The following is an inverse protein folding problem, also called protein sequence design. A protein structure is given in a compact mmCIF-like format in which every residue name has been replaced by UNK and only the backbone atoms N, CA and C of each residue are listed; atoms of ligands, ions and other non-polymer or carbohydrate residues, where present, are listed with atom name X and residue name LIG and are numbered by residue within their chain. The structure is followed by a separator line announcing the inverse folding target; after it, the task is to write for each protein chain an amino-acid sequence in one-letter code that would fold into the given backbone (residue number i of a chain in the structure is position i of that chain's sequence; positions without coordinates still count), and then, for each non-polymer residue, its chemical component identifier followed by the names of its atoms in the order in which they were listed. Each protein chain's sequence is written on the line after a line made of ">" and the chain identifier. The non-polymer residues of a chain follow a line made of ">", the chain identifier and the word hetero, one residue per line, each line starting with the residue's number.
data_IF_034114768243
#
_entry.id   IF_034114768243
#
_cell.length_a   1.000
_cell.length_b   1.000
_cell.length_c   1.000
_cell.angle_alpha   90.00
_cell.angle_beta   90.00
_cell.angle_gamma   90.00
#
_symmetry.space_group_name_H-M   'P 1'
#
loop_
_entity.id
_entity.type
_entity.pdbx_description
1 polymer ?
#
# COMPACT_ATOMS: atom_id res chain seq x y z
N UNK A 1 14.65 18.28 -41.41
CA UNK A 1 14.02 18.65 -40.07
C UNK A 1 12.92 17.76 -39.53
N UNK A 2 13.05 16.40 -39.04
CA UNK A 2 12.44 14.81 -39.21
C UNK A 2 11.93 15.36 -37.63
N UNK A 3 10.38 15.96 -37.81
CA UNK A 3 9.37 15.59 -36.71
C UNK A 3 9.22 14.38 -35.85
N UNK A 4 9.44 14.23 -35.02
CA UNK A 4 9.19 12.77 -34.02
C UNK A 4 7.97 12.73 -33.93
N UNK A 5 7.31 11.41 -33.99
CA UNK A 5 5.76 10.74 -33.91
C UNK A 5 5.22 10.98 -32.49
N UNK A 6 5.96 11.17 -32.01
CA UNK A 6 5.25 11.46 -30.36
C UNK A 6 5.20 12.69 -29.52
N UNK A 7 4.24 13.33 -30.81
CA UNK A 7 3.81 14.52 -30.29
C UNK A 7 2.25 13.65 -28.86
N UNK A 8 2.94 14.39 -27.79
CA UNK A 8 1.68 14.12 -26.84
C UNK A 8 0.44 14.56 -27.10
N UNK A 9 -0.35 13.24 -27.24
CA UNK A 9 -1.71 13.65 -27.39
C UNK A 9 -2.13 14.98 -26.07
N UNK A 10 -2.76 15.69 -25.69
CA UNK A 10 -3.07 16.40 -24.95
C UNK A 10 -4.36 15.99 -24.81
N UNK A 11 -5.41 15.73 -23.51
CA UNK A 11 -6.54 14.65 -23.94
C UNK A 11 -6.94 16.09 -24.49
N UNK A 12 -8.22 15.86 -25.50
CA UNK A 12 -9.01 16.93 -26.03
C UNK A 12 -10.37 17.32 -24.76
N UNK A 13 -10.12 18.49 -24.88
CA UNK A 13 -11.03 18.86 -23.73
C UNK A 13 -13.01 18.69 -24.11
N UNK A 14 -13.06 18.37 -23.25
CA UNK A 14 -14.80 17.89 -23.06
C UNK A 14 -15.94 19.01 -23.44
N UNK A 15 -16.69 19.73 -24.32
CA UNK A 15 -17.28 20.96 -24.73
C UNK A 15 -18.65 20.86 -23.49
N UNK A 16 -18.36 21.31 -22.37
CA UNK A 16 -19.43 21.36 -21.95
C UNK A 16 -19.42 23.07 -21.43
N UNK A 17 -19.60 23.62 -21.97
CA UNK A 17 -20.11 25.03 -22.16
C UNK A 17 -19.65 25.99 -21.39
N UNK A 18 -18.75 25.39 -20.55
CA UNK A 18 -17.89 26.59 -19.39
C UNK A 18 -16.60 26.78 -19.63
N UNK A 19 -16.28 28.02 -19.43
CA UNK A 19 -14.66 28.38 -19.13
C UNK A 19 -13.50 27.59 -18.35
N UNK A 20 -13.94 26.89 -17.37
CA UNK A 20 -13.09 26.61 -16.32
C UNK A 20 -12.86 25.45 -16.41
N UNK A 21 -12.87 24.72 -17.40
CA UNK A 21 -11.81 23.56 -18.09
C UNK A 21 -10.51 23.36 -17.12
N UNK A 22 -10.23 23.26 -15.79
CA UNK A 22 -8.93 22.69 -15.42
C UNK A 22 -8.65 21.23 -15.75
N UNK A 23 -7.80 20.73 -16.52
CA UNK A 23 -7.71 19.20 -16.55
C UNK A 23 -7.12 18.75 -15.15
N UNK A 24 -8.19 17.73 -14.51
CA UNK A 24 -7.65 17.22 -13.96
C UNK A 24 -6.37 16.43 -13.62
N UNK A 25 -5.30 16.41 -14.42
CA UNK A 25 -3.97 16.07 -14.40
C UNK A 25 -2.74 17.26 -15.51
N UNK A 26 -3.56 18.37 -14.81
CA UNK A 26 -1.96 19.59 -14.81
C UNK A 26 -0.45 19.23 -15.08
N UNK A 27 -0.23 17.81 -14.25
CA UNK A 27 0.98 17.96 -13.47
C UNK A 27 1.55 17.15 -14.63
N UNK A 28 2.89 17.81 -15.02
CA UNK A 28 3.71 17.40 -16.36
C UNK A 28 4.86 15.99 -15.87
N UNK A 29 4.44 15.31 -15.36
CA UNK A 29 4.68 14.08 -14.80
C UNK A 29 3.96 12.73 -15.13
N UNK A 30 2.65 13.28 -15.54
CA UNK A 30 1.73 12.30 -16.17
C UNK A 30 1.70 12.34 -17.01
N UNK A 31 2.76 11.51 -18.37
CA UNK A 31 2.45 11.22 -19.42
C UNK A 31 1.24 10.03 -19.91
N UNK A 32 0.27 10.37 -20.58
CA UNK A 32 -1.01 9.87 -20.54
C UNK A 32 -0.06 8.46 -21.76
N UNK A 33 0.48 8.41 -22.22
CA UNK A 33 1.14 7.39 -23.40
C UNK A 33 2.20 6.61 -22.90
N UNK A 34 2.53 6.85 -20.94
CA UNK A 34 3.24 5.61 -20.22
C UNK A 34 1.90 4.36 -19.87
N UNK A 35 1.94 3.39 -20.13
CA UNK A 35 1.60 2.16 -19.61
C UNK A 35 1.49 1.82 -18.29
N UNK A 36 1.03 1.62 -17.38
CA UNK A 36 0.87 1.22 -16.02
C UNK A 36 1.79 -0.01 -15.93
N UNK A 37 2.56 -0.46 -15.11
CA UNK A 37 3.89 -1.60 -14.52
C UNK A 37 2.47 -2.56 -14.78
N UNK A 38 1.62 -2.52 -13.82
CA UNK A 38 1.03 -3.71 -13.93
C UNK A 38 -0.18 -4.00 -15.33
N UNK A 39 -0.30 -3.44 -16.41
CA UNK A 39 -0.61 -3.81 -17.43
C UNK A 39 0.31 -4.27 -18.70
N UNK A 40 1.74 -4.50 -18.18
CA UNK A 40 2.86 -5.07 -18.71
C UNK A 40 2.85 -6.56 -18.62
N UNK A 41 3.18 -7.33 -19.66
CA UNK A 41 3.43 -8.57 -19.18
C UNK A 41 4.33 -9.13 -18.54
N UNK A 42 4.22 -9.61 -17.31
CA UNK A 42 5.29 -10.37 -16.55
C UNK A 42 6.06 -11.48 -17.11
N UNK A 43 7.27 -10.94 -18.03
CA UNK A 43 8.37 -11.05 -18.68
C UNK A 43 9.66 -11.20 -17.26
N UNK A 44 10.44 -12.47 -18.00
CA UNK A 44 11.43 -12.88 -17.18
C UNK A 44 12.36 -12.15 -16.34
N UNK A 45 12.90 -11.16 -17.59
CA UNK A 45 13.60 -9.53 -17.76
C UNK A 45 12.82 -8.99 -16.55
N UNK A 46 11.58 -8.53 -16.81
CA UNK A 46 10.94 -7.20 -16.28
C UNK A 46 10.41 -7.15 -14.77
N UNK A 47 10.64 -8.79 -14.40
CA UNK A 47 10.04 -9.31 -12.72
C UNK A 47 10.81 -7.74 -12.27
N UNK A 48 11.47 -7.76 -12.34
CA UNK A 48 12.47 -6.39 -11.06
C UNK A 48 11.83 -5.23 -11.39
N UNK A 49 10.89 -4.43 -12.43
CA UNK A 49 10.14 -3.46 -12.20
C UNK A 49 8.62 -3.76 -11.50
N UNK A 50 8.05 -4.85 -11.65
CA UNK A 50 7.17 -5.33 -11.21
C UNK A 50 7.22 -5.62 -9.20
N UNK A 51 8.60 -5.47 -8.65
CA UNK A 51 8.63 -5.21 -7.35
C UNK A 51 8.83 -4.33 -6.62
N UNK A 52 8.10 -4.14 -5.85
CA UNK A 52 7.86 -2.56 -4.93
C UNK A 52 9.44 -3.38 -3.99
N UNK A 53 10.37 -2.29 -4.08
CA UNK A 53 11.67 -3.22 -3.51
C UNK A 53 11.53 -2.61 -2.04
N UNK A 54 10.90 -1.54 -1.93
CA UNK A 54 10.59 -1.23 -0.66
C UNK A 54 10.58 -2.11 0.31
N UNK A 55 8.78 -2.34 0.15
CA UNK A 55 8.32 -3.73 0.65
C UNK A 55 8.87 -5.12 0.71
N UNK A 56 9.46 -5.20 -0.48
CA UNK A 56 9.94 -6.52 -0.20
C UNK A 56 10.91 -6.45 0.88
N UNK A 57 11.97 -5.50 0.66
CA UNK A 57 13.09 -5.20 1.69
C UNK A 57 12.49 -5.41 2.66
N UNK A 58 11.89 -5.06 3.60
CA UNK A 58 11.48 -4.40 5.17
C UNK A 58 10.73 -6.16 5.14
N UNK A 59 9.97 -6.81 4.29
CA UNK A 59 9.39 -7.95 4.73
C UNK A 59 10.55 -9.35 4.88
N UNK A 60 11.64 -9.25 4.24
CA UNK A 60 12.72 -9.91 4.04
C UNK A 60 13.50 -9.77 5.34
N UNK A 61 14.14 -8.56 5.33
CA UNK A 61 15.20 -8.40 6.11
C UNK A 61 14.80 -7.92 7.62
N UNK A 62 13.56 -7.27 8.11
CA UNK A 62 12.68 -7.33 9.43
C UNK A 62 12.60 -8.83 10.16
N UNK A 63 12.10 -9.94 9.30
CA UNK A 63 12.25 -11.21 10.37
C UNK A 63 13.56 -11.84 9.89
N UNK A 64 14.40 -11.53 9.57
CA UNK A 64 15.83 -12.23 9.40
C UNK A 64 16.49 -11.67 10.18
N UNK A 65 16.29 -10.15 10.47
CA UNK A 65 17.12 -9.47 11.99
C UNK A 65 16.66 -10.36 13.23
N UNK A 66 15.36 -10.28 12.73
CA UNK A 66 14.49 -11.04 14.34
C UNK A 66 14.95 -12.23 14.12
N UNK A 67 14.89 -13.17 13.84
CA UNK A 67 15.45 -14.62 14.30
C UNK A 67 16.88 -14.94 14.45
N UNK A 68 17.80 -13.90 13.80
CA UNK A 68 19.49 -13.82 14.23
C UNK A 68 19.22 -13.42 15.84
N UNK A 69 18.63 -12.21 15.83
CA UNK A 69 18.86 -11.87 17.17
C UNK A 69 17.93 -12.39 18.20
N UNK A 70 16.78 -13.24 17.85
CA UNK A 70 16.34 -13.93 18.89
C UNK A 70 17.19 -14.60 19.96
N UNK A 71 18.33 -15.31 18.64
CA UNK A 71 19.78 -16.30 19.57
C UNK A 71 20.24 -15.70 20.82
N UNK A 72 20.47 -14.41 20.48
CA UNK A 72 21.59 -13.89 21.62
C UNK A 72 19.88 -13.07 22.87
N UNK A 73 19.05 -12.90 22.37
CA UNK A 73 18.32 -12.00 23.38
C UNK A 73 17.46 -13.15 24.25
N UNK A 74 17.79 -12.68 25.23
CA UNK A 74 17.13 -13.92 26.73
C UNK A 74 15.48 -13.47 26.35
N UNK A 75 14.64 -14.22 26.66
CA UNK A 75 13.05 -14.31 26.95
C UNK A 75 12.76 -13.91 28.25
N UNK A 76 11.80 -12.36 28.73
CA UNK A 76 12.03 -12.19 29.76
C UNK A 76 10.13 -12.57 30.21
N UNK A 77 9.67 -12.60 31.15
CA UNK A 77 7.80 -13.00 31.11
C UNK A 77 7.32 -11.87 30.62
N UNK A 78 7.68 -10.39 31.46
CA UNK A 78 6.80 -9.57 30.46
C UNK A 78 6.74 -9.21 29.25
N UNK A 79 7.86 -9.62 28.83
CA UNK A 79 7.95 -8.94 27.46
C UNK A 79 7.40 -10.34 26.75
N UNK A 80 7.61 -11.43 26.50
CA UNK A 80 6.98 -12.79 26.25
C UNK A 80 5.48 -12.53 26.30
N UNK A 81 4.69 -12.14 27.41
CA UNK A 81 3.17 -11.86 27.83
C UNK A 81 2.56 -10.73 26.79
N UNK A 82 3.50 -9.42 26.61
CA UNK A 82 3.21 -8.22 25.90
C UNK A 82 3.42 -9.01 24.26
N UNK A 83 4.45 -9.72 24.09
CA UNK A 83 4.68 -10.00 22.20
C UNK A 83 3.24 -10.78 22.15
N UNK A 84 2.75 -12.21 22.87
CA UNK A 84 1.56 -12.58 22.59
C UNK A 84 0.06 -11.43 22.67
N UNK A 85 0.11 -10.32 23.61
CA UNK A 85 -0.83 -9.64 23.29
C UNK A 85 -0.80 -8.55 22.31
N UNK A 86 0.59 -8.18 22.07
CA UNK A 86 0.60 -7.53 20.42
C UNK A 86 -0.50 -8.09 19.59
N UNK A 87 0.37 -9.54 18.72
CA UNK A 87 0.28 -9.94 18.22
C UNK A 87 -1.14 -10.78 18.10
N UNK A 88 -1.95 -10.82 18.98
CA UNK A 88 -3.44 -11.43 18.91
C UNK A 88 -4.17 -9.51 18.64
N UNK A 89 -4.01 -8.31 19.14
CA UNK A 89 -4.29 -7.58 18.67
C UNK A 89 -3.74 -7.16 17.64
N UNK A 90 -2.94 -7.15 16.84
CA UNK A 90 -2.56 -6.63 15.59
C UNK A 90 -3.50 -7.41 14.74
N UNK A 91 -3.58 -9.05 15.09
CA UNK A 91 -4.32 -10.06 14.08
C UNK A 91 -6.00 -9.51 14.36
N UNK A 92 -6.15 -9.17 14.94
CA UNK A 92 -7.75 -8.65 15.13
C UNK A 92 -7.57 -7.35 14.46
N UNK A 93 -6.92 -6.50 14.27
CA UNK A 93 -6.58 -5.13 13.62
C UNK A 93 -6.93 -5.42 11.58
N UNK A 94 -6.04 -6.46 11.89
CA UNK A 94 -6.24 -7.39 10.11
C UNK A 94 -7.61 -7.59 10.04
N UNK A 95 -8.20 -8.76 10.96
CA UNK A 95 -9.05 -9.35 10.32
C UNK A 95 -10.44 -8.68 10.80
N UNK A 96 -10.56 -7.67 11.86
CA UNK A 96 -12.37 -7.71 12.23
C UNK A 96 -11.56 -6.64 11.56
N UNK A 97 -10.59 -5.64 11.34
CA UNK A 97 -10.53 -4.06 10.66
C UNK A 97 -10.14 -3.75 9.39
N UNK A 98 -9.34 -4.51 8.57
CA UNK A 98 -8.55 -3.99 7.57
C UNK A 98 -9.74 -4.61 6.38
N UNK A 99 -9.77 -6.35 7.03
CA UNK A 99 -10.52 -7.36 6.18
C UNK A 99 -12.06 -6.59 6.12
N UNK A 100 -12.67 -7.63 7.01
CA UNK A 100 -14.11 -7.38 7.40
C UNK A 100 -14.68 -5.79 7.69
N UNK A 101 -14.17 -4.88 7.88
CA UNK A 101 -14.88 -3.54 7.99
C UNK A 101 -14.61 -2.64 7.32
N UNK A 102 -13.49 -2.60 6.87
CA UNK A 102 -13.12 -1.51 5.33
C UNK A 102 -12.60 -2.14 4.13
N UNK A 103 -12.67 -3.23 4.02
CA UNK A 103 -12.86 -3.74 2.56
C UNK A 103 -13.95 -4.82 2.22
N UNK A 104 -14.34 -5.35 3.14
CA UNK A 104 -15.28 -6.23 3.11
C UNK A 104 -16.94 -5.27 3.36
N UNK A 105 -16.79 -4.09 4.52
CA UNK A 105 -17.98 -3.43 4.98
C UNK A 105 -19.17 -4.42 5.60
N UNK A 106 -18.37 -6.01 5.91
CA UNK A 106 -19.29 -6.26 6.62
C UNK A 106 -20.06 -6.32 7.78
N UNK A 107 -19.62 -5.10 8.41
CA UNK A 107 -20.54 -4.43 9.70
C UNK A 107 -20.37 -3.22 9.89
N UNK A 108 -21.25 -2.48 10.71
CA UNK A 108 -20.82 -1.04 11.12
C UNK A 108 -20.33 -1.09 12.59
N UNK A 109 -19.21 -0.42 12.40
CA UNK A 109 -18.32 -0.29 13.93
C UNK A 109 -18.71 0.82 14.81
N UNK A 110 -18.62 1.50 15.69
CA UNK A 110 -18.73 2.54 16.39
C UNK A 110 -17.48 3.34 15.96
N UNK A 111 -17.28 4.80 16.23
CA UNK A 111 -15.68 5.50 16.03
C UNK A 111 -14.95 5.20 16.91
N UNK A 112 -15.20 4.97 18.14
CA UNK A 112 -14.08 4.39 19.30
C UNK A 112 -13.26 2.61 18.72
N UNK A 113 -14.59 2.15 18.34
CA UNK A 113 -14.13 0.38 17.77
C UNK A 113 -13.41 0.89 16.27
N UNK A 114 -13.33 1.85 15.56
CA UNK A 114 -13.07 2.06 13.98
C UNK A 114 -11.81 2.60 14.55
N UNK A 115 -11.46 3.21 15.55
CA UNK A 115 -10.13 4.14 16.03
C UNK A 115 -9.10 2.93 16.37
N UNK A 116 -9.76 2.04 17.78
CA UNK A 116 -8.74 0.84 18.04
C UNK A 116 -8.35 0.18 17.22
N UNK A 117 -8.95 -0.70 16.41
CA UNK A 117 -9.27 -1.48 14.75
C UNK A 117 -8.20 -0.88 14.10
N UNK A 118 -7.97 0.23 14.01
CA UNK A 118 -7.19 1.07 13.21
C UNK A 118 -6.15 0.96 13.55
N UNK A 119 -5.63 1.42 14.66
CA UNK A 119 -4.62 1.26 15.68
C UNK A 119 -3.77 0.44 15.66
N UNK A 120 -4.72 -0.57 16.01
CA UNK A 120 -4.07 -2.39 16.07
C UNK A 120 -3.94 -2.90 14.80
N UNK A 121 -4.78 -2.56 13.48
CA UNK A 121 -3.99 -3.06 12.15
C UNK A 121 -2.92 -2.24 12.12
N UNK A 122 -2.52 -0.99 12.44
CA UNK A 122 -1.37 -0.13 11.81
C UNK A 122 -0.13 -1.02 12.13
N UNK A 123 0.03 -1.34 13.48
CA UNK A 123 0.56 -2.27 14.32
C UNK A 123 1.04 -3.57 13.75
N UNK A 124 0.70 -4.47 12.58
CA UNK A 124 0.88 -5.11 11.35
C UNK A 124 1.54 -4.42 10.18
N UNK A 125 2.00 -2.82 10.16
CA UNK A 125 2.94 -2.81 8.99
C UNK A 125 2.06 -3.40 7.61
N UNK A 126 1.16 -3.41 7.52
CA UNK A 126 0.10 -4.02 6.05
C UNK A 126 0.08 -2.57 4.98
N UNK A 127 0.74 -1.74 5.26
CA UNK A 127 -0.11 -0.70 4.20
C UNK A 127 -1.44 0.45 5.16
N UNK A 128 -1.65 0.78 4.24
CA UNK A 128 -3.15 1.72 4.63
C UNK A 128 -4.22 0.86 4.62
N UNK A 129 -5.37 1.61 5.55
CA UNK A 129 -6.60 0.81 5.73
C UNK A 129 -7.53 1.22 4.21
N UNK A 130 -6.82 2.09 3.29
CA UNK A 130 -7.29 2.44 2.44
C UNK A 130 -6.52 2.18 1.10
#
# INVERSE_FOLDING_TARGET
>A
MSSSPWASKEAAAFPDGTTDYEPLRSNTKDDPGRVHIADTPMTWSDIHLHINWLNATLIVIIPIIGFISAYWTPLHLYTGIWAVILYFNTGLGITAGYHRLWAHTSYKATTPLKIYLAAAGAGAVQGSIR
#
